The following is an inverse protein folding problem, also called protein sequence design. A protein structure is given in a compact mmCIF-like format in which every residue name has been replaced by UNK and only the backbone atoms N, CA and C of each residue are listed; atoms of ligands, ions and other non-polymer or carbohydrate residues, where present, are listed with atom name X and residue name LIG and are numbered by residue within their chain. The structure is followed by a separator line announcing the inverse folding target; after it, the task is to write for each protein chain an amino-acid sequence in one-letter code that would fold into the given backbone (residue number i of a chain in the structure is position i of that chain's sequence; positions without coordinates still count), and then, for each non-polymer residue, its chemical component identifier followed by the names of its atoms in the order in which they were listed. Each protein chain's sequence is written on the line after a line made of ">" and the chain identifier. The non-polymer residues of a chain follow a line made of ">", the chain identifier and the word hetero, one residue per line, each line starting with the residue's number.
data_IF_906534451983
#
_entry.id   IF_906534451983
#
_cell.length_a   1.000
_cell.length_b   1.000
_cell.length_c   1.000
_cell.angle_alpha   90.00
_cell.angle_beta   90.00
_cell.angle_gamma   90.00
#
_symmetry.space_group_name_H-M   'P 1'
#
loop_
_entity.id
_entity.type
_entity.pdbx_description
1 polymer ?
#
# COMPACT_ATOMS: atom_id res chain seq x y z
N UNK A 1 22.02 0.94 11.74
CA UNK A 1 20.88 0.36 11.19
C UNK A 1 20.91 -0.28 10.04
N UNK A 2 20.85 -1.99 10.14
CA UNK A 2 21.10 -2.67 8.25
C UNK A 2 20.20 -1.88 7.63
N UNK A 3 19.86 -1.46 6.82
CA UNK A 3 19.17 -0.70 5.47
C UNK A 3 19.07 -1.67 4.21
N UNK A 4 19.52 -3.12 4.63
CA UNK A 4 19.35 -4.19 3.76
C UNK A 4 19.03 -5.59 4.55
N UNK A 5 18.57 -6.37 4.35
CA UNK A 5 17.84 -7.46 4.65
C UNK A 5 18.83 -8.46 4.41
N UNK A 6 20.18 -8.33 4.14
CA UNK A 6 21.35 -8.98 3.44
C UNK A 6 22.48 -8.33 3.76
N UNK A 7 23.28 -9.07 4.87
CA UNK A 7 24.60 -8.67 5.01
C UNK A 7 25.67 -8.66 3.91
N UNK A 8 26.55 -7.84 3.58
CA UNK A 8 27.29 -7.60 2.06
C UNK A 8 28.76 -9.00 2.51
N UNK A 9 29.08 -9.10 4.00
CA UNK A 9 30.31 -9.53 4.48
C UNK A 9 30.12 -10.89 4.91
N UNK A 10 28.56 -11.30 4.45
CA UNK A 10 28.44 -12.96 4.99
C UNK A 10 28.31 -13.71 3.89
N UNK A 11 28.62 -14.77 3.81
CA UNK A 11 28.98 -15.71 2.36
C UNK A 11 27.22 -16.00 1.79
N UNK A 12 27.36 -15.99 0.52
CA UNK A 12 25.33 -15.87 -0.33
C UNK A 12 24.77 -16.76 0.41
N UNK A 13 24.99 -17.70 1.10
CA UNK A 13 23.70 -18.87 1.47
C UNK A 13 23.78 -18.26 3.09
N UNK A 14 24.44 -17.60 3.31
CA UNK A 14 23.93 -16.59 5.25
C UNK A 14 23.76 -15.79 5.17
N UNK A 15 23.51 -14.67 3.86
CA UNK A 15 23.32 -13.29 3.80
C UNK A 15 22.16 -13.09 3.67
N UNK A 16 20.90 -14.23 3.67
CA UNK A 16 19.28 -14.04 4.05
C UNK A 16 19.06 -14.77 4.70
N UNK A 17 19.47 -14.93 6.12
CA UNK A 17 19.58 -16.05 7.41
C UNK A 17 19.43 -15.07 8.02
N UNK A 18 18.73 -14.04 8.41
CA UNK A 18 17.86 -12.88 9.39
C UNK A 18 16.06 -13.55 9.33
N UNK A 19 15.62 -14.48 10.13
CA UNK A 19 14.45 -14.76 10.03
C UNK A 19 13.63 -13.44 10.18
N UNK A 20 12.40 -12.72 9.47
CA UNK A 20 11.76 -12.06 10.33
C UNK A 20 11.87 -10.54 9.12
N UNK A 21 12.94 -10.24 8.63
CA UNK A 21 13.06 -9.35 7.84
C UNK A 21 12.68 -9.33 7.00
N UNK A 22 11.70 -9.97 6.09
CA UNK A 22 10.24 -9.64 4.68
C UNK A 22 9.22 -8.74 5.08
N UNK A 23 9.48 -7.84 4.95
CA UNK A 23 7.40 -7.08 4.55
C UNK A 23 6.62 -7.41 3.60
N UNK A 24 5.90 -8.48 4.07
CA UNK A 24 4.51 -8.70 2.82
C UNK A 24 3.99 -7.24 2.38
N UNK A 25 3.49 -7.31 1.51
CA UNK A 25 2.47 -6.39 1.18
C UNK A 25 1.42 -6.03 2.17
N UNK A 26 0.79 -6.84 3.20
CA UNK A 26 0.13 -5.93 3.80
C UNK A 26 0.30 -4.94 5.10
N UNK A 27 1.79 -5.76 5.02
CA UNK A 27 2.65 -5.08 6.29
C UNK A 27 3.24 -3.45 5.63
N UNK A 28 3.13 -3.43 4.62
CA UNK A 28 4.12 -2.76 3.56
C UNK A 28 2.90 -1.64 3.27
N UNK A 29 1.53 -2.29 3.19
CA UNK A 29 0.37 -1.21 2.97
C UNK A 29 0.22 -0.38 3.94
N UNK A 30 0.29 -1.12 5.09
CA UNK A 30 0.05 -0.65 6.32
C UNK A 30 0.93 0.40 6.89
N UNK A 31 2.38 0.57 6.64
CA UNK A 31 3.16 1.01 7.06
C UNK A 31 2.94 2.26 6.08
N UNK A 32 2.72 2.43 4.74
CA UNK A 32 2.45 3.82 3.90
C UNK A 32 1.01 4.31 4.11
N UNK A 33 0.74 3.63 5.01
CA UNK A 33 -0.93 4.38 5.55
C UNK A 33 -1.64 4.72 6.93
N UNK A 34 -2.25 3.65 7.60
CA UNK A 34 -1.93 3.81 9.32
C UNK A 34 -1.21 4.05 10.35
N UNK A 35 0.05 3.08 9.74
CA UNK A 35 1.83 2.72 10.16
C UNK A 35 2.25 4.36 9.98
N UNK A 36 2.37 4.93 8.83
CA UNK A 36 2.42 6.59 8.87
C UNK A 36 1.90 7.41 9.70
N UNK A 37 0.54 7.28 9.82
CA UNK A 37 -0.13 8.22 10.43
C UNK A 37 0.05 8.23 11.73
N UNK A 38 0.29 6.99 12.65
CA UNK A 38 0.31 6.47 13.90
C UNK A 38 2.02 7.52 14.22
N UNK A 39 2.67 7.64 13.72
CA UNK A 39 4.57 7.92 13.66
C UNK A 39 4.18 9.58 13.47
N UNK A 40 3.10 10.35 12.86
CA UNK A 40 3.07 11.19 13.38
C UNK A 40 1.79 12.00 13.80
N UNK A 41 1.06 10.92 14.54
CA UNK A 41 0.30 11.42 15.62
C UNK A 41 -1.21 11.71 14.65
N UNK A 42 -1.28 11.69 13.68
CA UNK A 42 -2.28 12.38 12.59
C UNK A 42 -3.38 10.98 12.92
N UNK A 43 -4.68 11.61 12.68
CA UNK A 43 -5.97 11.28 13.02
C UNK A 43 -6.49 10.36 11.43
N UNK A 44 -5.54 9.58 10.93
CA UNK A 44 -5.75 9.43 9.38
C UNK A 44 -5.39 7.98 9.09
N UNK A 45 -5.41 7.72 7.78
CA UNK A 45 -4.66 6.40 7.07
C UNK A 45 -5.36 5.08 7.67
N UNK A 46 -6.41 5.10 8.24
CA UNK A 46 -7.58 3.95 7.58
C UNK A 46 -9.31 4.34 7.84
N UNK A 47 -9.79 3.92 7.49
CA UNK A 47 -11.93 4.17 7.08
C UNK A 47 -12.13 3.42 8.60
N UNK A 48 -11.67 4.28 10.17
CA UNK A 48 -12.70 4.22 11.48
C UNK A 48 -13.05 5.18 11.45
N UNK A 49 -14.31 5.41 12.08
CA UNK A 49 -14.88 6.15 12.91
C UNK A 49 -13.83 7.38 14.06
N UNK A 50 -14.14 8.28 13.47
CA UNK A 50 -13.49 9.43 14.57
C UNK A 50 -12.04 9.67 13.61
N UNK A 51 -11.46 9.23 12.51
CA UNK A 51 -10.47 9.59 11.88
C UNK A 51 -11.16 10.51 10.50
N UNK A 52 -10.15 11.20 10.00
CA UNK A 52 -10.76 12.22 8.79
C UNK A 52 -10.75 11.21 7.64
N UNK A 53 -11.19 11.48 7.27
CA UNK A 53 -11.57 10.93 5.42
C UNK A 53 -10.21 11.35 4.09
N UNK A 54 -9.16 10.79 4.72
CA UNK A 54 -8.11 10.61 3.71
C UNK A 54 -8.14 9.33 3.00
N UNK A 55 -8.42 9.63 1.47
CA UNK A 55 -9.28 8.54 0.77
C UNK A 55 -8.50 8.68 -0.84
N UNK A 56 -8.45 7.75 -1.68
CA UNK A 56 -8.24 7.98 -3.19
C UNK A 56 -8.89 6.90 -3.56
N UNK A 57 -9.88 6.97 -4.96
CA UNK A 57 -10.47 6.08 -5.55
C UNK A 57 -9.50 5.09 -6.18
N UNK A 58 -9.82 3.85 -6.72
CA UNK A 58 -8.75 3.47 -7.60
C UNK A 58 -9.86 2.40 -8.47
N UNK A 59 -9.89 3.27 -9.43
CA UNK A 59 -11.18 2.60 -10.48
C UNK A 59 -10.39 1.54 -11.78
N UNK A 60 -10.39 0.32 -11.50
CA UNK A 60 -9.63 -0.38 -12.59
C UNK A 60 -10.47 -0.41 -14.11
N UNK A 61 -11.63 -0.12 -14.03
CA UNK A 61 -12.47 0.57 -15.40
C UNK A 61 -11.71 1.43 -16.77
N UNK A 62 -11.08 1.77 -15.67
CA UNK A 62 -10.62 2.89 -16.46
C UNK A 62 -9.58 2.72 -18.04
N UNK A 63 -10.10 3.00 -19.25
CA UNK A 63 -9.28 2.54 -19.69
C UNK A 63 -7.73 3.02 -20.37
N UNK A 64 -7.51 3.81 -19.71
CA UNK A 64 -6.09 4.56 -19.64
C UNK A 64 -5.29 3.98 -18.56
N UNK A 65 -5.68 3.44 -17.72
CA UNK A 65 -5.28 2.70 -16.59
C UNK A 65 -4.96 1.37 -17.27
N UNK A 66 -3.71 0.85 -16.25
CA UNK A 66 -2.38 -0.30 -15.91
C UNK A 66 -3.17 -1.67 -15.13
N UNK A 67 -4.21 -0.79 -14.24
CA UNK A 67 -5.05 -1.88 -13.50
C UNK A 67 -5.74 -2.95 -13.80
N UNK A 68 -5.42 -4.41 -13.97
CA UNK A 68 -6.68 -5.48 -14.37
C UNK A 68 -7.31 -6.10 -13.00
N UNK A 69 -8.01 -6.38 -12.94
CA UNK A 69 -8.45 -6.97 -12.07
C UNK A 69 -9.44 -7.44 -12.75
N UNK A 70 -8.97 -8.91 -12.99
CA UNK A 70 -10.04 -10.03 -14.08
C UNK A 70 -10.83 -10.94 -13.26
N UNK A 71 -10.36 -11.74 -12.23
CA UNK A 71 -11.74 -12.07 -11.38
C UNK A 71 -12.42 -11.67 -10.54
N UNK A 72 -13.44 -11.68 -10.50
CA UNK A 72 -14.55 -11.04 -9.89
C UNK A 72 -14.16 -12.12 -8.10
N UNK A 73 -13.58 -12.95 -8.01
CA UNK A 73 -13.41 -13.93 -6.59
C UNK A 73 -12.11 -13.36 -5.89
N UNK A 74 -11.31 -12.37 -6.56
CA UNK A 74 -9.93 -12.26 -6.03
C UNK A 74 -9.91 -10.57 -5.10
N UNK A 75 -9.77 -11.49 -3.43
CA UNK A 75 -10.36 -10.59 -2.81
C UNK A 75 -9.03 -10.26 -1.72
N UNK A 76 -9.09 -9.68 -0.45
CA UNK A 76 -8.19 -9.38 0.54
C UNK A 76 -6.57 -9.66 0.23
N UNK A 77 -5.76 -9.88 0.88
CA UNK A 77 -4.24 -9.77 0.93
C UNK A 77 -4.23 -9.56 -0.89
N UNK A 78 -4.42 -10.59 -1.95
CA UNK A 78 -4.42 -10.83 -3.35
C UNK A 78 -5.24 -9.82 -4.36
N UNK A 79 -6.17 -9.11 -3.68
CA UNK A 79 -6.27 -8.12 -4.44
C UNK A 79 -5.51 -6.49 -3.85
N UNK A 80 -5.48 -6.45 -2.83
CA UNK A 80 -4.55 -5.49 -2.18
C UNK A 80 -2.56 -5.85 -2.94
N UNK A 81 -2.65 -6.67 -3.20
CA UNK A 81 -1.11 -7.10 -3.99
C UNK A 81 -1.74 -6.68 -5.78
N UNK A 82 -2.52 -7.11 -6.25
CA UNK A 82 -3.24 -6.48 -7.51
C UNK A 82 -2.87 -4.89 -7.79
N UNK A 83 -4.05 -4.03 -6.38
CA UNK A 83 -3.88 -2.68 -6.48
C UNK A 83 -2.38 -1.90 -6.32
N UNK A 84 -2.07 -2.59 -5.11
CA UNK A 84 -0.40 -2.22 -5.20
C UNK A 84 0.34 -2.25 -5.98
N UNK A 85 0.45 -3.17 -7.18
CA UNK A 85 1.60 -3.24 -8.66
C UNK A 85 1.10 -2.85 -9.48
N UNK A 86 -0.69 -2.77 -9.93
CA UNK A 86 -1.18 -2.85 -11.31
C UNK A 86 -1.61 -1.46 -11.23
N UNK A 87 -2.05 -0.56 -9.92
CA UNK A 87 -2.59 0.95 -10.32
C UNK A 87 -1.58 1.75 -10.78
N UNK A 88 -1.96 2.61 -11.96
CA UNK A 88 -1.28 3.60 -12.32
C UNK A 88 -2.07 4.64 -12.42
N UNK A 89 -1.42 6.02 -12.53
CA UNK A 89 -2.10 7.68 -12.38
C UNK A 89 -3.54 7.22 -12.61
N UNK A 90 -4.28 6.88 -14.25
CA UNK A 90 -4.92 7.33 -14.56
C UNK A 90 -6.46 6.42 -13.93
N UNK A 91 -5.59 5.32 -13.07
CA UNK A 91 -6.88 4.43 -11.90
C UNK A 91 -7.36 5.36 -11.27
N UNK A 92 -6.44 6.56 -10.53
CA UNK A 92 -6.67 7.13 -9.43
C UNK A 92 -7.69 8.30 -9.54
N UNK A 93 -9.01 8.17 -9.62
CA UNK A 93 -10.17 8.52 -10.38
C UNK A 93 -10.76 10.31 -9.75
N UNK A 94 -10.32 9.88 -8.39
CA UNK A 94 -11.04 10.71 -7.07
C UNK A 94 -10.12 10.98 -5.99
N UNK A 95 -9.59 12.24 -5.58
CA UNK A 95 -8.64 12.11 -3.97
C UNK A 95 -9.56 13.62 -2.82
N UNK A 96 -9.67 12.50 -1.81
CA UNK A 96 -10.25 13.03 -1.07
C UNK A 96 -9.25 13.67 0.54
N UNK A 97 -8.99 14.90 0.99
CA UNK A 97 -8.03 15.20 1.93
C UNK A 97 -9.15 15.92 2.84
N UNK A 98 -9.38 15.55 4.22
CA UNK A 98 -10.33 15.76 5.29
C UNK A 98 -11.44 15.86 4.74
N UNK A 99 -12.57 15.19 4.24
CA UNK A 99 -13.15 14.90 3.36
C UNK A 99 -13.84 15.77 1.87
N UNK A 100 -12.53 16.71 1.68
CA UNK A 100 -13.03 17.53 0.82
C UNK A 100 -12.15 16.93 -0.86
N UNK A 101 -12.99 16.67 -1.71
CA UNK A 101 -12.26 16.57 -2.93
C UNK A 101 -11.38 17.19 -3.84
N UNK A 102 -10.00 17.18 -3.40
CA UNK A 102 -8.90 18.00 -4.01
C UNK A 102 -8.86 17.03 -5.51
N UNK A 103 -9.25 16.40 -5.82
CA UNK A 103 -8.58 15.32 -7.55
C UNK A 103 -9.93 15.06 -7.71
N UNK A 104 -10.94 14.84 -8.88
CA UNK A 104 -11.97 14.32 -9.70
C UNK A 104 -11.90 15.27 -11.24
#
# INVERSE_FOLDING_TARGET
>A
MLESGVDPSLAPDARGGQGGARVDAVNAFRLATRGGAEALGLPVGAFREGMEFDAMLVDPAVEAGTLRVFDEDVEGARLLERVLYGTSKPNITSVWVNGEAVVG
#
